data_IF_167932852829
#
_entry.id   IF_167932852829
#
_cell.length_a   1.000
_cell.length_b   1.000
_cell.length_c   1.000
_cell.angle_alpha   90.00
_cell.angle_beta   90.00
_cell.angle_gamma   90.00
#
_symmetry.space_group_name_H-M   'P 1'
#
loop_
_entity.id
_entity.type
_entity.pdbx_description
1 polymer ?
#
# COMPACT_ATOMS: atom_id res chain seq x y z
N UNK A 1 9.54 -18.74 -11.44
CA UNK A 1 8.78 -17.49 -12.40
C UNK A 1 7.83 -17.39 -11.77
N UNK A 2 6.86 -15.95 -10.99
CA UNK A 2 6.02 -15.47 -9.56
C UNK A 2 4.90 -16.38 -10.44
N UNK A 3 4.76 -17.16 -9.70
CA UNK A 3 3.65 -17.79 -10.24
C UNK A 3 2.16 -16.80 -10.31
N UNK A 4 1.35 -16.36 -11.25
CA UNK A 4 0.49 -15.14 -11.24
C UNK A 4 -0.89 -16.01 -10.21
N UNK A 5 -0.93 -17.10 -9.71
CA UNK A 5 -1.46 -17.28 -8.63
C UNK A 5 -1.33 -17.29 -7.37
N UNK A 6 0.00 -16.21 -7.12
CA UNK A 6 0.48 -15.54 -5.78
C UNK A 6 0.49 -14.59 -5.75
N UNK A 7 -0.05 -13.56 -6.58
CA UNK A 7 -0.62 -12.35 -7.20
C UNK A 7 -2.27 -11.97 -6.82
N UNK A 8 -2.80 -12.42 -6.49
CA UNK A 8 -3.99 -12.55 -6.39
C UNK A 8 -4.83 -10.98 -5.98
N UNK A 9 -4.15 -10.40 -4.88
CA UNK A 9 -4.79 -9.10 -5.11
C UNK A 9 -4.38 -8.21 -5.84
N UNK A 10 -5.90 -7.31 -5.64
CA UNK A 10 -5.30 -5.80 -6.64
C UNK A 10 -5.02 -4.57 -5.51
N UNK A 11 -3.99 -4.28 -6.03
CA UNK A 11 -3.33 -3.08 -5.40
C UNK A 11 -3.43 -2.04 -6.09
N UNK A 12 -4.37 -1.02 -5.65
CA UNK A 12 -4.40 0.42 -6.24
C UNK A 12 -3.18 1.29 -5.16
N UNK A 13 -2.26 2.05 -6.17
CA UNK A 13 -1.44 3.09 -5.44
C UNK A 13 -1.87 4.64 -5.44
N UNK A 14 -1.96 5.34 -4.48
CA UNK A 14 -2.00 6.23 -4.71
C UNK A 14 -1.01 7.64 -4.49
N UNK A 15 -1.15 8.41 -4.59
CA UNK A 15 -0.03 9.56 -3.80
C UNK A 15 -0.35 10.98 -3.92
N UNK A 16 -0.42 11.33 -2.60
CA UNK A 16 -0.94 12.74 -2.20
C UNK A 16 -0.48 13.67 -3.28
N UNK A 17 -1.29 14.38 -4.13
CA UNK A 17 -1.36 15.57 -4.92
C UNK A 17 -1.83 16.71 -4.52
N UNK A 18 -0.73 17.91 -3.88
CA UNK A 18 -1.30 19.31 -3.59
C UNK A 18 -1.18 20.18 -4.76
N UNK A 19 -1.94 21.01 -4.99
CA UNK A 19 -1.82 21.75 -6.00
C UNK A 19 -3.06 21.36 -7.15
N UNK A 20 -3.49 19.92 -7.01
CA UNK A 20 -4.13 19.73 -8.15
C UNK A 20 -5.63 20.71 -7.82
N UNK A 21 -6.18 20.58 -9.69
CA UNK A 21 -7.18 21.44 -9.93
C UNK A 21 -8.56 20.78 -9.91
N UNK A 22 -9.98 20.95 -9.84
CA UNK A 22 -10.77 20.62 -9.63
C UNK A 22 -11.53 21.25 -11.23
N UNK A 23 -12.37 20.67 -11.93
CA UNK A 23 -13.53 21.58 -12.91
C UNK A 23 -13.56 23.21 -12.51
N UNK A 24 -13.66 23.31 -11.54
CA UNK A 24 -14.17 25.02 -11.66
C UNK A 24 -12.93 25.58 -10.81
N UNK A 25 -11.72 25.63 -11.49
CA UNK A 25 -10.26 25.83 -11.06
C UNK A 25 -9.76 26.25 -9.84
N UNK A 26 -10.58 25.19 -8.49
CA UNK A 26 -10.02 25.25 -7.29
C UNK A 26 -8.98 24.20 -7.15
N UNK A 27 -8.26 24.69 -6.09
CA UNK A 27 -6.84 24.29 -6.04
C UNK A 27 -7.19 23.31 -4.74
N UNK A 28 -7.05 22.02 -4.69
CA UNK A 28 -7.08 21.20 -3.38
C UNK A 28 -5.82 20.23 -3.12
N UNK A 29 -6.21 19.77 -2.34
CA UNK A 29 -4.89 18.41 -1.72
C UNK A 29 -5.31 17.16 -1.89
N UNK A 30 -5.19 16.02 -2.48
CA UNK A 30 -6.09 14.79 -2.29
C UNK A 30 -5.01 13.87 -3.11
N UNK A 31 -5.34 12.67 -3.09
CA UNK A 31 -4.98 11.34 -3.13
C UNK A 31 -5.56 11.42 -4.55
N UNK A 32 -4.57 10.94 -5.85
CA UNK A 32 -4.60 10.51 -6.95
C UNK A 32 -3.73 9.55 -7.21
N UNK A 33 -4.77 8.55 -8.06
CA UNK A 33 -3.90 7.15 -8.42
C UNK A 33 -2.72 7.20 -9.35
N UNK A 34 -1.92 6.37 -9.02
CA UNK A 34 -0.67 6.43 -9.42
C UNK A 34 -0.61 4.66 -10.74
N UNK A 35 -1.43 3.67 -10.35
CA UNK A 35 -1.67 2.61 -10.94
C UNK A 35 -1.74 1.46 -10.13
N UNK A 36 -1.95 0.42 -10.85
CA UNK A 36 -2.42 -1.21 -9.98
C UNK A 36 -1.53 -1.80 -10.60
N UNK A 37 -1.38 -2.83 -9.67
CA UNK A 37 -0.81 -3.79 -9.59
C UNK A 37 -1.31 -5.10 -8.79
N UNK A 38 -0.90 -6.11 -9.85
CA UNK A 38 -1.01 -7.55 -8.79
C UNK A 38 -0.30 -7.47 -7.88
N UNK A 39 -0.65 -8.14 -6.60
CA UNK A 39 -0.12 -8.32 -5.53
C UNK A 39 -0.39 -9.20 -4.29
N UNK A 40 0.49 -9.94 -3.83
CA UNK A 40 0.24 -11.32 -2.71
C UNK A 40 0.35 -10.57 -1.50
N UNK A 41 -0.95 -10.13 -0.69
CA UNK A 41 -0.70 -9.60 0.07
C UNK A 41 -1.33 -10.54 1.62
N UNK A 42 -0.83 -10.28 2.69
CA UNK A 42 -0.50 -10.87 4.24
C UNK A 42 -1.09 -10.29 4.99
N UNK A 43 -2.11 -10.16 5.58
CA UNK A 43 -2.16 -9.63 6.74
C UNK A 43 -2.16 -10.64 7.96
N UNK A 44 -1.23 -9.86 8.60
CA UNK A 44 -1.08 -9.66 10.58
C UNK A 44 -2.35 -9.92 11.29
N UNK A 45 -3.07 -10.71 11.88
CA UNK A 45 -4.01 -10.47 13.03
C UNK A 45 -3.34 -10.15 14.24
N UNK A 46 -3.85 -9.01 14.38
CA UNK A 46 -3.15 -7.63 16.04
C UNK A 46 -3.36 -8.64 16.85
N UNK A 47 -3.09 -9.70 17.24
CA UNK A 47 -2.84 -9.88 19.06
C UNK A 47 -1.94 -9.16 19.44
N UNK A 48 -1.47 -8.40 19.41
CA UNK A 48 -0.46 -7.24 20.47
C UNK A 48 -1.69 -6.46 19.92
N UNK A 49 -2.25 -5.38 19.06
CA UNK A 49 -3.63 -4.86 19.31
C UNK A 49 -4.99 -4.86 20.22
N UNK A 50 -4.60 -6.60 20.90
CA UNK A 50 -5.73 -6.81 21.34
C UNK A 50 -5.22 -6.74 22.99
N UNK A 51 -3.96 -7.37 23.22
CA UNK A 51 -3.29 -7.20 24.47
C UNK A 51 -3.14 -5.37 24.99
N UNK A 52 -2.96 -4.38 23.93
CA UNK A 52 -2.78 -3.73 24.28
C UNK A 52 -4.25 -2.54 25.07
N UNK A 53 -5.45 -3.46 24.40
CA UNK A 53 -6.50 -2.74 24.49
C UNK A 53 -6.72 -1.45 24.26
N UNK A 54 -5.90 -1.40 22.62
CA UNK A 54 -5.65 -0.59 21.62
C UNK A 54 -7.03 -0.96 20.62
N UNK A 55 -7.15 0.12 19.95
CA UNK A 55 -8.37 0.28 19.01
C UNK A 55 -8.39 -1.13 18.15
N UNK A 56 -9.37 -1.70 17.72
CA UNK A 56 -9.43 -3.28 16.82
C UNK A 56 -9.17 -3.13 15.53
N UNK A 57 -9.42 -1.59 14.84
CA UNK A 57 -9.65 -1.17 13.49
C UNK A 57 -7.79 -1.74 13.01
N UNK A 58 -6.85 -1.40 13.66
CA UNK A 58 -5.74 -1.36 13.84
C UNK A 58 -5.18 -2.48 13.07
N UNK A 59 -4.91 -2.57 11.85
CA UNK A 59 -4.11 -3.89 11.35
C UNK A 59 -3.07 -3.96 10.38
N UNK A 60 -1.80 -4.83 10.25
CA UNK A 60 -0.63 -4.43 9.74
C UNK A 60 -0.95 -5.85 8.51
N UNK A 61 0.22 -5.50 7.61
CA UNK A 61 -0.15 -6.47 6.52
C UNK A 61 1.62 -6.52 5.69
N UNK A 62 2.01 -7.23 5.33
CA UNK A 62 3.08 -7.23 4.42
C UNK A 62 2.57 -7.48 2.67
N UNK A 63 2.73 -6.96 1.48
CA UNK A 63 2.30 -6.89 0.21
C UNK A 63 3.69 -7.07 -0.31
N UNK A 64 3.29 -8.06 -1.18
CA UNK A 64 4.72 -8.67 -2.80
C UNK A 64 4.03 -7.82 -3.90
N UNK A 65 4.83 -7.30 -4.73
CA UNK A 65 4.64 -7.11 -6.16
C UNK A 65 5.52 -7.16 -6.70
N UNK A 66 5.60 -7.49 -7.93
CA UNK A 66 6.52 -7.64 -8.99
C UNK A 66 7.37 -6.19 -8.91
N UNK A 67 9.03 -6.40 -8.96
CA UNK A 67 9.45 -5.26 -8.79
C UNK A 67 9.69 -4.57 -10.53
N UNK A 68 8.99 -3.64 -10.82
CA UNK A 68 9.02 -2.41 -12.27
C UNK A 68 9.38 -1.14 -11.59
N UNK A 69 9.53 -0.36 -12.90
CA UNK A 69 9.79 1.09 -12.62
C UNK A 69 8.75 1.64 -11.79
N UNK A 70 7.62 1.79 -11.75
CA UNK A 70 6.43 2.14 -11.43
C UNK A 70 6.98 1.44 -9.96
N UNK A 71 6.47 0.17 -9.47
CA UNK A 71 6.94 -0.56 -7.92
C UNK A 71 7.64 0.09 -7.07
N UNK A 72 9.25 0.61 -7.96
CA UNK A 72 10.14 0.70 -7.81
C UNK A 72 10.09 2.45 -7.23
N UNK A 73 9.01 2.95 -7.56
CA UNK A 73 8.99 4.59 -8.19
C UNK A 73 8.07 4.99 -6.12
N UNK A 74 7.26 3.97 -5.98
CA UNK A 74 6.29 4.11 -5.05
C UNK A 74 7.34 4.46 -3.78
N UNK A 75 6.96 5.10 -2.54
CA UNK A 75 7.37 5.73 -1.31
C UNK A 75 6.65 5.12 -0.13
N UNK A 76 7.13 5.80 0.97
CA UNK A 76 6.57 5.50 2.00
C UNK A 76 5.83 6.51 2.39
N UNK A 77 5.42 7.47 1.64
CA UNK A 77 4.64 9.18 1.47
C UNK A 77 3.67 8.25 0.86
N UNK A 78 3.33 7.10 0.40
CA UNK A 78 2.31 6.73 -0.91
C UNK A 78 1.30 6.27 0.26
N UNK A 79 -0.07 5.48 -0.87
CA UNK A 79 -0.74 4.85 0.44
C UNK A 79 -1.56 4.02 -1.29
N UNK A 80 -1.81 2.68 -0.66
CA UNK A 80 -2.54 1.70 -1.35
C UNK A 80 -3.56 1.42 -0.75
N UNK A 81 -4.71 0.97 -1.87
CA UNK A 81 -6.05 0.63 -1.76
C UNK A 81 -6.24 -1.20 -1.79
N UNK A 82 -6.12 -1.89 -0.83
CA UNK A 82 -6.52 -3.15 -1.16
C UNK A 82 -7.12 -3.73 -0.42
N UNK A 83 -8.19 -4.89 -0.95
CA UNK A 83 -9.05 -5.55 -0.68
C UNK A 83 -9.89 -4.69 0.60
N UNK A 84 -10.19 -3.82 -0.29
CA UNK A 84 -11.81 -2.83 0.23
C UNK A 84 -11.34 -1.79 1.22
N UNK A 85 -9.95 -1.68 1.93
CA UNK A 85 -9.01 -0.86 2.70
C UNK A 85 -8.26 -0.30 1.80
N UNK A 86 -7.77 1.38 2.58
CA UNK A 86 -6.49 2.04 2.52
C UNK A 86 -5.69 2.17 3.61
N UNK A 87 -4.95 1.41 3.09
CA UNK A 87 -3.40 1.12 3.67
C UNK A 87 -2.46 2.09 3.91
N UNK A 88 -1.53 2.53 4.68
CA UNK A 88 -0.74 3.28 4.84
C UNK A 88 0.60 2.59 4.30
N UNK A 89 2.08 2.97 3.85
CA UNK A 89 3.28 1.83 3.08
C UNK A 89 3.97 2.54 4.51
N UNK A 90 4.13 1.82 5.37
CA UNK A 90 5.48 1.98 6.46
C UNK A 90 6.60 1.76 5.70
N UNK A 91 6.68 0.87 4.69
CA UNK A 91 7.94 0.60 4.77
C UNK A 91 8.26 -0.12 3.13
N UNK A 92 9.52 0.02 2.85
CA UNK A 92 9.37 -0.37 1.16
C UNK A 92 10.82 -1.30 1.17
N UNK A 93 10.83 -2.37 0.79
CA UNK A 93 11.71 -3.32 0.93
C UNK A 93 11.67 -3.95 -0.50
N UNK A 94 12.92 -4.61 -1.17
CA UNK A 94 13.68 -5.46 -2.31
C UNK A 94 13.56 -6.98 -0.98
N UNK A 95 12.98 -7.81 -1.62
CA UNK A 95 13.18 -8.93 -1.04
C UNK A 95 14.17 -10.11 -1.54
N UNK A 96 14.44 -9.86 -2.24
CA UNK A 96 15.36 -10.97 -2.92
C UNK A 96 16.26 -10.28 -4.13
N UNK A 97 17.92 -11.25 -4.07
CA UNK A 97 19.09 -10.84 -5.00
C UNK A 97 19.06 -10.44 -6.36
N UNK A 98 17.89 -10.28 -6.68
CA UNK A 98 17.70 -10.47 -8.41
C UNK A 98 16.80 -9.33 -8.15
N UNK A 99 16.16 -8.70 -7.31
CA UNK A 99 15.13 -7.21 -7.23
C UNK A 99 13.67 -7.57 -8.30
N UNK A 100 13.26 -8.77 -8.24
CA UNK A 100 12.32 -9.33 -9.10
C UNK A 100 10.92 -8.83 -8.03
N UNK A 101 11.26 -8.98 -7.18
CA UNK A 101 9.91 -8.65 -5.79
C UNK A 101 10.14 -7.55 -4.82
N UNK A 102 9.03 -6.34 -5.01
CA UNK A 102 9.10 -5.57 -3.65
C UNK A 102 8.27 -5.64 -2.54
N UNK A 103 8.66 -5.34 -1.22
CA UNK A 103 7.69 -5.85 -0.26
C UNK A 103 7.44 -4.46 0.56
N UNK A 104 6.05 -4.39 0.70
CA UNK A 104 5.51 -3.48 1.23
C UNK A 104 5.26 -3.41 2.79
N UNK A 105 5.47 -2.88 3.60
CA UNK A 105 5.13 -3.05 5.20
C UNK A 105 3.65 -2.21 5.13
N UNK A 106 2.73 -2.34 4.92
CA UNK A 106 1.24 -1.86 5.21
C UNK A 106 0.40 -1.89 6.65
N UNK A 107 -0.12 -0.69 6.83
CA UNK A 107 -0.66 -0.46 8.27
C UNK A 107 -1.98 0.41 8.14
N UNK A 108 -3.11 0.10 8.82
CA UNK A 108 -4.25 0.79 8.15
C UNK A 108 -5.06 0.99 9.67
N UNK A 109 -6.02 1.70 9.96
CA UNK A 109 -6.59 1.96 10.95
C UNK A 109 -5.33 2.96 12.33
N UNK A 110 -5.26 3.95 11.44
CA UNK A 110 -3.96 4.49 12.01
C UNK A 110 -4.77 5.77 11.75
N UNK A 111 -4.50 6.68 13.46
CA UNK A 111 -5.51 7.86 13.22
C UNK A 111 -4.37 9.30 12.34
N UNK A 112 -5.13 9.39 11.71
CA UNK A 112 -4.99 10.39 10.66
C UNK A 112 -4.21 11.79 11.24
#
# INVERSE_FOLDING_TARGET
MANAGLFQDKAVFQRLSEGAVDDYGNVYTGWAALGTRAADMRERTGKETVNSGALTDQAMATMRCRADSFTRAVTAADRVVVRGYTWAIKNVMQVDAKNTQIEFLLERGVAA
#
